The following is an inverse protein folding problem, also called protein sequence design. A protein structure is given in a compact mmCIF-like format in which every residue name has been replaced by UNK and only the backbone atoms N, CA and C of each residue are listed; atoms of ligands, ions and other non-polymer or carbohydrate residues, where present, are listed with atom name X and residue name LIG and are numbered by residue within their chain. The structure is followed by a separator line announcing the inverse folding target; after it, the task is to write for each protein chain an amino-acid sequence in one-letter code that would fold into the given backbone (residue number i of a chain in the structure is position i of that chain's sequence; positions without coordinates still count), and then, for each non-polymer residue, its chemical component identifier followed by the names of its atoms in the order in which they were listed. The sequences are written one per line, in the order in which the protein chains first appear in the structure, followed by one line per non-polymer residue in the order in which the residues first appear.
data_IF_637011445247
#
_entry.id   IF_637011445247
#
_cell.length_a   1.000
_cell.length_b   1.000
_cell.length_c   1.000
_cell.angle_alpha   90.00
_cell.angle_beta   90.00
_cell.angle_gamma   90.00
#
_symmetry.space_group_name_H-M   'P 1'
#
loop_
_entity.id
_entity.type
_entity.pdbx_description
1 polymer ?
#
# COMPACT_ATOMS: atom_id res chain seq x y z
N UNK A 1 -15.72 2.63 2.09
CA UNK A 1 -16.42 1.70 0.95
C UNK A 1 -15.25 0.44 1.87
N UNK A 2 -16.43 -0.64 1.66
CA UNK A 2 -16.00 -1.92 2.12
C UNK A 2 -15.65 -3.29 0.73
N UNK A 3 -14.53 -3.35 1.17
CA UNK A 3 -14.23 -5.04 0.12
C UNK A 3 -13.99 -6.13 0.81
N UNK A 4 -15.24 -7.08 0.94
CA UNK A 4 -15.56 -8.47 1.73
C UNK A 4 -14.91 -9.61 0.97
N UNK A 5 -14.83 -9.15 -0.25
CA UNK A 5 -14.25 -10.58 -1.40
C UNK A 5 -12.85 -9.96 -2.42
N UNK A 6 -11.40 -9.91 -1.73
CA UNK A 6 -10.69 -9.75 -3.48
C UNK A 6 -10.52 -11.00 -4.17
N UNK A 7 -11.01 -11.62 -5.00
CA UNK A 7 -10.64 -12.48 -6.28
C UNK A 7 -8.77 -12.02 -6.60
N UNK A 8 -8.98 -12.90 -6.77
CA UNK A 8 -7.12 -12.93 -7.71
C UNK A 8 -7.44 -13.86 -9.22
N UNK A 9 -8.49 -14.43 -9.35
CA UNK A 9 -8.68 -14.97 -10.77
C UNK A 9 -8.42 -13.99 -11.59
N UNK A 10 -7.80 -14.28 -12.96
CA UNK A 10 -7.38 -12.81 -13.69
C UNK A 10 -9.26 -12.78 -14.80
N UNK A 11 -9.80 -13.80 -14.68
CA UNK A 11 -11.12 -13.90 -15.34
C UNK A 11 -12.59 -14.53 -14.59
N UNK A 12 -13.50 -14.35 -15.00
CA UNK A 12 -14.44 -15.47 -13.80
C UNK A 12 -14.28 -17.03 -14.18
N UNK A 13 -14.24 -17.59 -13.11
CA UNK A 13 -14.17 -19.18 -13.14
C UNK A 13 -12.87 -19.66 -13.28
N UNK A 14 -11.80 -19.06 -13.12
CA UNK A 14 -10.15 -19.53 -13.31
C UNK A 14 -9.81 -19.14 -12.06
N UNK A 15 -8.09 -20.32 -11.90
CA UNK A 15 -7.85 -20.19 -10.58
C UNK A 15 -7.22 -18.51 -10.16
N UNK A 16 -6.98 -18.42 -8.75
CA UNK A 16 -6.39 -17.42 -8.42
C UNK A 16 -5.02 -17.03 -8.88
N UNK A 17 -4.37 -16.08 -9.11
CA UNK A 17 -2.86 -15.83 -9.47
C UNK A 17 -2.72 -15.53 -7.60
N UNK A 18 -1.89 -15.73 -6.84
CA UNK A 18 -1.66 -15.10 -5.85
C UNK A 18 -0.76 -13.91 -5.71
N UNK A 19 -0.19 -13.34 -6.95
CA UNK A 19 0.34 -12.33 -6.90
C UNK A 19 -0.83 -10.90 -7.05
N UNK A 20 -1.64 -11.04 -7.74
CA UNK A 20 -2.81 -10.24 -8.21
C UNK A 20 -3.73 -10.55 -7.06
N UNK A 21 -4.06 -11.01 -6.42
CA UNK A 21 -4.76 -11.06 -5.23
C UNK A 21 -4.44 -10.44 -4.19
N UNK A 22 -3.05 -10.65 -3.57
CA UNK A 22 -2.07 -9.49 -2.68
C UNK A 22 -2.04 -7.95 -3.25
N UNK A 23 -1.85 -7.87 -4.54
CA UNK A 23 -1.90 -6.60 -5.14
C UNK A 23 -3.07 -5.73 -5.37
N UNK A 24 -4.33 -6.34 -5.43
CA UNK A 24 -5.64 -6.03 -4.99
C UNK A 24 -6.23 -5.80 -3.49
N UNK A 25 -5.80 -6.46 -2.93
CA UNK A 25 -6.05 -6.59 -1.03
C UNK A 25 -5.16 -5.14 -1.25
N UNK A 26 -3.94 -5.00 -1.26
CA UNK A 26 -3.10 -3.96 -0.71
C UNK A 26 -3.52 -2.53 -1.22
N UNK A 27 -4.18 -2.57 -2.96
CA UNK A 27 -4.83 -1.63 -3.17
C UNK A 27 -6.21 -1.08 -3.06
N UNK A 28 -7.27 -2.24 -2.33
CA UNK A 28 -7.91 -1.91 -1.17
C UNK A 28 -7.65 -0.97 -0.26
N UNK A 29 -6.57 -1.71 0.42
CA UNK A 29 -6.45 -0.76 2.04
C UNK A 29 -5.83 0.99 1.51
N UNK A 30 -4.72 0.61 0.38
CA UNK A 30 -4.25 2.14 0.06
C UNK A 30 -5.49 2.88 -0.58
N UNK A 31 -6.43 2.39 -0.93
CA UNK A 31 -7.69 3.42 -1.67
C UNK A 31 -8.87 3.44 0.03
N UNK A 32 -8.38 3.04 0.62
CA UNK A 32 -9.49 3.77 2.25
C UNK A 32 -10.46 2.84 1.88
N UNK A 33 -9.97 1.58 1.89
CA UNK A 33 -11.55 1.02 2.38
C UNK A 33 -11.15 0.29 3.80
N UNK A 34 -12.54 0.05 4.33
CA UNK A 34 -12.58 0.11 6.03
C UNK A 34 -12.55 -1.50 6.14
N UNK A 35 -12.28 -2.52 5.19
CA UNK A 35 -12.66 -3.57 5.21
C UNK A 35 -11.76 -3.65 4.10
N UNK A 36 -11.09 -5.13 4.11
CA UNK A 36 -10.39 -5.71 2.90
C UNK A 36 -10.04 -7.51 3.48
N UNK A 37 -10.70 -7.87 2.21
CA UNK A 37 -10.85 -9.60 2.83
C UNK A 37 -10.58 -10.39 1.67
N UNK A 38 -9.82 -11.30 1.90
CA UNK A 38 -9.66 -12.56 0.75
C UNK A 38 -10.72 -13.80 0.58
N UNK A 39 -10.94 -14.07 -0.90
CA UNK A 39 -12.20 -14.54 -1.50
C UNK A 39 -11.11 -16.10 -1.21
N UNK A 40 -11.94 -17.24 -0.75
CA UNK A 40 -11.62 -18.71 -0.47
C UNK A 40 -11.29 -19.05 -2.31
N UNK A 41 -10.21 -20.08 -2.03
CA UNK A 41 -10.45 -21.14 -3.33
C UNK A 41 -11.55 -21.35 -3.71
N UNK A 42 -11.39 -21.52 -5.45
CA UNK A 42 -10.41 -21.54 -6.41
C UNK A 42 -10.33 -20.17 -6.79
N UNK A 43 -10.82 -19.42 -6.87
CA UNK A 43 -10.91 -18.20 -8.08
C UNK A 43 -10.21 -16.82 -6.23
N UNK A 44 -10.05 -17.38 -5.17
CA UNK A 44 -8.93 -16.74 -4.11
C UNK A 44 -8.12 -17.52 -3.24
N UNK A 45 -7.68 -17.02 -2.99
CA UNK A 45 -6.32 -17.07 -1.95
C UNK A 45 -6.38 -17.61 -0.26
N UNK A 46 -8.09 -17.30 0.03
CA UNK A 46 -8.55 -17.22 1.38
C UNK A 46 -7.96 -17.94 2.27
N UNK A 47 -7.31 -18.28 3.63
CA UNK A 47 -6.98 -18.61 4.33
C UNK A 47 -5.24 -19.36 3.97
N UNK A 48 -4.76 -19.37 3.05
CA UNK A 48 -3.37 -19.56 2.60
C UNK A 48 -2.36 -18.89 3.21
N UNK A 49 -1.13 -19.27 3.81
CA UNK A 49 0.02 -18.55 4.23
C UNK A 49 0.26 -17.51 3.42
N UNK A 50 0.44 -16.87 2.06
CA UNK A 50 0.53 -15.57 1.68
C UNK A 50 -0.51 -14.99 1.87
N UNK A 51 -1.86 -14.75 2.39
CA UNK A 51 -2.98 -14.35 2.92
C UNK A 51 -2.79 -14.03 4.33
N UNK A 52 -2.56 -14.99 5.30
CA UNK A 52 -2.14 -14.83 6.74
C UNK A 52 -1.13 -13.75 6.70
N UNK A 53 0.15 -14.14 5.88
CA UNK A 53 1.17 -12.91 5.78
C UNK A 53 0.71 -11.49 5.69
N UNK A 54 0.02 -11.30 4.47
CA UNK A 54 -0.60 -9.68 4.14
C UNK A 54 -1.17 -9.32 5.25
N UNK A 55 -2.13 -10.14 5.34
CA UNK A 55 -2.90 -10.02 7.06
C UNK A 55 -2.16 -9.36 8.27
N UNK A 56 -1.11 -10.14 8.38
CA UNK A 56 -0.06 -9.77 9.35
C UNK A 56 0.57 -8.24 9.06
N UNK A 57 1.20 -8.32 7.95
CA UNK A 57 1.84 -7.39 7.40
C UNK A 57 1.05 -6.06 7.52
N UNK A 58 0.04 -6.19 7.12
CA UNK A 58 -1.17 -4.93 6.80
C UNK A 58 -1.40 -4.16 8.18
N UNK A 59 -1.75 -5.51 9.42
CA UNK A 59 -2.19 -5.28 10.79
C UNK A 59 -0.75 -4.25 11.10
N UNK A 60 0.38 -4.30 11.26
CA UNK A 60 1.88 -3.78 11.61
C UNK A 60 2.07 -2.61 10.95
N UNK A 61 1.84 -2.36 9.49
CA UNK A 61 1.76 -1.45 8.90
C UNK A 61 0.78 -0.26 9.42
N UNK A 62 -0.97 -0.46 9.63
CA UNK A 62 -1.42 0.32 10.00
C UNK A 62 -1.72 0.38 11.91
N UNK A 63 -0.71 -0.35 12.83
CA UNK A 63 -0.39 0.08 13.86
C UNK A 63 0.77 1.26 13.72
N UNK A 64 1.65 1.21 12.89
CA UNK A 64 2.53 2.67 12.84
C UNK A 64 2.40 3.52 12.10
N UNK A 65 1.05 3.70 11.42
CA UNK A 65 0.50 4.22 10.54
C UNK A 65 -0.70 5.22 11.06
N UNK A 66 -1.40 6.19 10.89
CA UNK A 66 -2.49 6.93 11.32
C UNK A 66 -3.21 6.64 10.49
N UNK A 67 -3.82 5.69 9.85
CA UNK A 67 -4.51 5.55 8.57
C UNK A 67 -5.90 5.88 8.73
N UNK A 68 -6.64 6.35 10.10
CA UNK A 68 -7.95 6.51 10.43
C UNK A 68 -8.11 7.99 10.20
N UNK A 69 -7.08 8.74 10.59
CA UNK A 69 -6.64 10.59 10.11
C UNK A 69 -6.11 10.98 9.08
N UNK A 70 -5.68 9.93 7.78
CA UNK A 70 -5.32 10.15 6.47
C UNK A 70 -6.43 9.30 5.28
N UNK A 71 -6.28 9.99 4.19
CA UNK A 71 -6.99 9.95 2.89
C UNK A 71 -6.80 9.40 1.81
N UNK A 72 -6.96 8.73 0.81
CA UNK A 72 -6.52 8.22 0.18
C UNK A 72 -6.35 9.85 -1.05
N UNK A 73 -5.18 10.26 -1.46
CA UNK A 73 -4.52 11.07 -1.89
C UNK A 73 -3.88 10.73 -3.55
N UNK A 74 -4.49 10.11 -4.71
CA UNK A 74 -3.86 9.87 -5.85
C UNK A 74 -3.46 11.21 -6.56
N UNK A 75 -3.99 12.20 -6.67
CA UNK A 75 -3.58 13.84 -6.86
C UNK A 75 -2.63 14.33 -6.36
N UNK A 76 -1.38 13.69 -5.03
CA UNK A 76 -0.34 13.92 -5.31
C UNK A 76 0.86 13.40 -5.72
N UNK A 77 0.44 12.12 -6.11
CA UNK A 77 1.32 11.18 -7.19
C UNK A 77 1.39 11.65 -8.51
N UNK A 78 2.77 11.73 -8.99
CA UNK A 78 2.97 11.73 -10.38
C UNK A 78 4.19 10.45 -10.46
N UNK A 79 3.97 9.46 -11.34
CA UNK A 79 4.67 8.87 -11.68
C UNK A 79 4.34 7.97 -12.97
N UNK A 80 5.24 7.73 -13.04
CA UNK A 80 5.55 6.87 -14.69
C UNK A 80 5.13 5.43 -14.18
N UNK A 81 4.69 5.06 -12.81
CA UNK A 81 4.19 3.91 -13.00
C UNK A 81 3.15 3.84 -11.66
N UNK A 82 1.75 2.98 -11.36
CA UNK A 82 0.76 3.20 -10.84
C UNK A 82 0.95 3.11 -9.44
N UNK A 83 1.04 3.66 -8.51
CA UNK A 83 0.85 4.24 -7.20
C UNK A 83 -0.14 4.67 -5.99
N UNK A 84 -0.08 4.34 -5.28
CA UNK A 84 -1.25 4.54 -4.16
C UNK A 84 -0.88 5.43 -2.59
N UNK A 85 -1.59 6.35 -2.99
CA UNK A 85 -1.44 7.40 -1.43
C UNK A 85 -1.86 7.21 -0.30
N UNK A 86 -1.89 7.08 0.73
CA UNK A 86 -2.72 7.67 1.80
C UNK A 86 -1.72 9.04 2.40
N UNK A 87 -2.97 10.07 2.70
CA UNK A 87 -2.18 10.93 3.15
C UNK A 87 -2.80 11.62 4.55
N UNK A 88 -2.39 12.67 5.33
CA UNK A 88 -2.27 12.93 6.03
C UNK A 88 -1.59 14.49 5.80
N UNK A 89 -1.48 15.76 5.43
CA UNK A 89 -1.17 16.38 4.45
C UNK A 89 -0.19 17.44 5.43
N UNK A 90 0.72 17.80 5.28
CA UNK A 90 1.69 18.44 5.83
C UNK A 90 1.71 17.58 7.20
N UNK A 91 2.08 16.28 7.32
CA UNK A 91 2.35 15.23 8.39
C UNK A 91 2.74 14.06 8.43
N UNK A 92 1.93 13.42 7.49
CA UNK A 92 2.29 11.60 7.16
C UNK A 92 1.44 11.10 5.56
N UNK A 93 2.62 10.63 4.83
CA UNK A 93 2.41 10.07 3.69
C UNK A 93 2.52 8.75 3.51
N UNK A 94 1.83 7.75 3.05
CA UNK A 94 2.20 6.44 3.03
C UNK A 94 1.80 6.37 1.59
N UNK A 95 3.23 5.62 0.59
CA UNK A 95 3.07 4.54 -0.27
C UNK A 95 2.54 3.76 -0.52
N UNK A 96 2.14 2.84 -1.69
CA UNK A 96 1.92 1.76 -2.09
C UNK A 96 2.39 1.65 -3.48
N UNK A 97 3.72 1.02 -3.54
CA UNK A 97 4.04 0.65 -4.96
C UNK A 97 3.79 -0.59 -5.99
N UNK A 98 2.63 -1.00 -6.38
CA UNK A 98 2.47 -2.37 -6.94
C UNK A 98 3.95 -2.65 -7.99
N UNK A 99 4.52 -2.03 -8.75
CA UNK A 99 5.10 -2.00 -9.76
C UNK A 99 6.91 -1.74 -9.48
N UNK A 100 6.86 -1.34 -8.15
CA UNK A 100 8.28 -0.47 -7.29
C UNK A 100 8.61 1.10 -7.99
N UNK A 101 9.75 1.19 -8.53
CA UNK A 101 10.36 2.27 -9.30
C UNK A 101 10.58 3.46 -8.81
N UNK A 102 10.24 4.81 -9.47
CA UNK A 102 10.51 5.68 -8.78
C UNK A 102 9.13 6.22 -9.15
N UNK A 103 8.66 7.28 -7.77
CA UNK A 103 7.78 8.13 -7.53
C UNK A 103 7.89 9.38 -7.49
N UNK A 104 7.29 10.30 -7.83
CA UNK A 104 7.40 12.03 -7.77
C UNK A 104 6.51 12.34 -6.18
N UNK A 105 5.86 12.69 -5.69
CA UNK A 105 5.05 12.68 -4.54
C UNK A 105 4.93 14.65 -4.19
N UNK A 106 4.34 15.42 -4.99
CA UNK A 106 3.72 16.40 -3.82
C UNK A 106 2.90 16.24 -2.38
N UNK A 107 3.92 16.87 -1.51
CA UNK A 107 3.87 17.62 -0.38
C UNK A 107 3.67 18.72 0.21
N UNK A 108 2.99 19.03 0.97
CA UNK A 108 2.70 19.88 2.04
C UNK A 108 3.75 19.97 3.10
N UNK A 109 4.79 20.27 2.92
CA UNK A 109 5.76 20.08 4.12
C UNK A 109 7.05 20.22 3.27
N UNK A 110 7.99 21.46 4.60
CA UNK A 110 9.05 22.09 4.53
C UNK A 110 10.27 21.32 4.81
N UNK A 111 11.41 21.28 4.75
CA UNK A 111 12.32 21.25 5.77
C UNK A 111 13.10 19.47 5.13
N UNK A 112 12.45 18.97 6.76
CA UNK A 112 12.84 17.38 6.26
C UNK A 112 11.86 16.22 6.77
N UNK A 113 11.81 15.36 5.48
CA UNK A 113 10.62 14.35 6.27
C UNK A 113 11.59 12.35 6.59
N UNK A 114 11.11 11.95 7.50
CA UNK A 114 11.96 10.60 7.31
C UNK A 114 11.19 9.59 6.18
N UNK A 115 11.66 8.67 5.60
CA UNK A 115 11.46 7.95 5.04
C UNK A 115 11.30 6.83 5.04
N UNK A 116 10.47 5.74 5.39
CA UNK A 116 10.51 4.40 6.15
C UNK A 116 10.19 3.43 4.48
N UNK A 117 10.72 2.64 5.05
CA UNK A 117 9.90 1.13 3.77
C UNK A 117 9.58 -0.27 4.24
N UNK A 118 8.58 -0.11 4.28
CA UNK A 118 8.02 -1.49 4.89
C UNK A 118 8.35 -2.61 4.07
N UNK A 119 8.67 -3.81 4.51
CA UNK A 119 8.85 -5.13 3.79
C UNK A 119 7.50 -5.76 4.76
N UNK A 120 6.04 -6.42 3.43
CA UNK A 120 5.68 -6.91 3.66
C UNK A 120 5.68 -8.68 4.11
N UNK A 121 6.74 -9.15 3.94
CA UNK A 121 7.36 -10.58 4.21
C UNK A 121 7.69 -10.43 5.71
N UNK A 122 8.48 -9.26 6.31
CA UNK A 122 9.15 -9.29 7.57
C UNK A 122 7.75 -8.52 8.52
N UNK A 123 6.96 -7.94 8.00
CA UNK A 123 6.09 -7.29 8.53
C UNK A 123 6.87 -6.02 9.40
N UNK A 124 7.88 -5.67 9.57
CA UNK A 124 9.01 -4.23 9.60
C UNK A 124 9.27 -3.35 8.45
N UNK A 125 9.63 -2.38 8.62
CA UNK A 125 10.38 -0.93 8.80
C UNK A 125 11.58 -1.34 8.39
N UNK A 126 12.21 -1.76 7.24
CA UNK A 126 13.75 -2.02 6.93
C UNK A 126 14.65 -1.07 6.52
N UNK A 127 14.42 0.21 5.84
CA UNK A 127 15.21 1.49 5.75
C UNK A 127 14.58 2.98 6.22
N UNK A 128 15.43 3.65 6.40
CA UNK A 128 15.07 5.18 7.32
C UNK A 128 16.16 5.68 6.58
N UNK A 129 15.37 6.82 5.83
CA UNK A 129 16.52 7.73 5.42
C UNK A 129 15.65 8.70 5.38
N UNK A 130 16.49 9.94 5.78
CA UNK A 130 16.52 11.60 5.98
C UNK A 130 15.86 11.97 4.68
N UNK A 131 14.56 12.62 4.10
CA UNK A 131 14.59 13.09 2.70
C UNK A 131 14.59 15.03 3.15
N UNK A 132 15.20 15.60 2.16
CA UNK A 132 14.84 17.21 2.31
C UNK A 132 13.67 17.12 1.53
N UNK A 133 12.58 17.90 1.91
CA UNK A 133 11.82 18.40 1.10
C UNK A 133 11.22 19.46 1.22
N UNK A 134 11.03 19.94 -0.52
CA UNK A 134 10.25 21.43 -0.76
C UNK A 134 9.30 21.39 -0.86
N UNK A 135 7.97 21.01 -0.71
CA UNK A 135 6.87 21.05 -1.66
C UNK A 135 6.73 19.49 -3.00
N UNK A 136 7.82 19.28 -2.67
CA UNK A 136 7.84 17.94 -3.42
C UNK A 136 8.92 16.91 -3.18
N UNK A 137 8.40 15.55 -3.30
CA UNK A 137 9.38 14.77 -2.79
C UNK A 137 9.69 13.54 -3.78
N UNK A 138 11.18 13.18 -4.37
CA UNK A 138 11.30 11.84 -4.98
C UNK A 138 11.70 10.74 -4.39
N UNK A 139 11.41 10.02 -4.56
CA UNK A 139 11.69 8.41 -3.79
C UNK A 139 12.01 7.43 -5.34
N UNK A 140 12.52 6.04 -4.69
CA UNK A 140 13.05 5.16 -5.33
C UNK A 140 12.96 4.04 -4.83
N UNK A 141 11.87 2.99 -4.93
CA UNK A 141 12.02 1.75 -4.24
C UNK A 141 13.36 1.12 -4.08
N UNK A 142 13.51 0.91 -3.20
CA UNK A 142 14.89 -0.36 -3.20
C UNK A 142 14.96 -1.43 -3.48
#
# INVERSE_FOLDING_TARGET
MNNVKTYGAPRPREPAIPALNLDRFWKCVFAGCASASFHRPPTGIGLSSPTQTAIRAARAFTSSFDIFSSEPRPDLVDSPHEAYCLAKPGEAYALYLPGGGRVELGVDCWGSAECLWFNPEKSSFTVKEVQRVSGEVRLRAP
#
